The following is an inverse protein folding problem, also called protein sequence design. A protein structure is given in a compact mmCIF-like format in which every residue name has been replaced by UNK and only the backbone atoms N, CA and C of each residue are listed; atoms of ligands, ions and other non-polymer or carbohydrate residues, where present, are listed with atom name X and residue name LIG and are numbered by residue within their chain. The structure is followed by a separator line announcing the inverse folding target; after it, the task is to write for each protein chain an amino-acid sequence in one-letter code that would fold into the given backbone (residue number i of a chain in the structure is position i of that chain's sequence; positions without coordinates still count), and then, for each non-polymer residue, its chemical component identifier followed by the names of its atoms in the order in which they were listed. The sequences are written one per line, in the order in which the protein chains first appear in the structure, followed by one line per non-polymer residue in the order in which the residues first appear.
data_IF_948202915261
#
_entry.id   IF_948202915261
#
_cell.length_a   1.000
_cell.length_b   1.000
_cell.length_c   1.000
_cell.angle_alpha   90.00
_cell.angle_beta   90.00
_cell.angle_gamma   90.00
#
_symmetry.space_group_name_H-M   'P 1'
#
loop_
_entity.id
_entity.type
_entity.pdbx_description
1 polymer ?
#
# COMPACT_ATOMS: atom_id res chain seq x y z
N UNK A 1 -14.44 17.57 0.00
CA UNK A 1 -13.54 16.63 0.97
C UNK A 1 -13.88 14.86 0.16
N UNK A 2 -13.15 14.27 0.38
CA UNK A 2 -12.78 12.90 0.00
C UNK A 2 -14.14 12.21 1.12
N UNK A 3 -15.50 11.90 0.64
CA UNK A 3 -16.22 11.41 1.39
C UNK A 3 -15.85 9.73 1.46
N UNK A 4 -15.31 9.18 0.26
CA UNK A 4 -15.30 7.87 -0.78
C UNK A 4 -14.03 7.68 -1.40
N UNK A 5 -12.91 6.42 -1.17
CA UNK A 5 -12.01 5.86 -1.99
C UNK A 5 -12.49 5.82 -3.43
N UNK A 6 -12.19 6.74 -4.06
CA UNK A 6 -12.33 6.33 -5.93
C UNK A 6 -11.55 5.92 -6.59
N UNK A 7 -11.59 4.92 -8.14
CA UNK A 7 -10.63 4.85 -8.60
C UNK A 7 -10.07 6.00 -9.14
N UNK A 8 -10.06 7.36 -9.61
CA UNK A 8 -9.63 8.38 -9.36
C UNK A 8 -8.76 8.95 -8.42
N UNK A 9 -9.46 8.16 -6.86
CA UNK A 9 -8.34 8.51 -5.76
C UNK A 9 -7.26 7.47 -5.88
N UNK A 10 -7.51 6.70 -6.64
CA UNK A 10 -6.43 5.65 -6.44
C UNK A 10 -5.31 5.73 -7.42
N UNK A 11 -5.66 6.58 -8.51
CA UNK A 11 -5.08 7.20 -9.44
C UNK A 11 -3.66 7.87 -8.61
N UNK A 12 -4.59 9.30 -8.11
CA UNK A 12 -3.71 10.30 -7.22
C UNK A 12 -3.07 9.62 -6.09
N UNK A 13 -3.12 8.59 -5.64
CA UNK A 13 -2.77 7.80 -4.50
C UNK A 13 -1.13 7.56 -4.45
N UNK A 14 -1.16 6.53 -6.12
CA UNK A 14 -0.14 6.27 -6.60
C UNK A 14 0.66 7.24 -7.14
N UNK A 15 0.71 8.28 -7.85
CA UNK A 15 1.09 9.10 -8.39
C UNK A 15 1.61 10.36 -6.86
N UNK A 16 1.12 9.88 -6.26
CA UNK A 16 1.59 11.10 -4.98
C UNK A 16 2.55 9.93 -4.12
N UNK A 17 2.02 8.38 -3.97
CA UNK A 17 3.26 8.11 -3.21
C UNK A 17 4.38 7.41 -4.15
N UNK A 18 4.71 7.54 -5.42
CA UNK A 18 5.78 7.53 -6.41
C UNK A 18 6.46 8.45 -5.94
N UNK A 19 6.08 10.19 -6.09
CA UNK A 19 6.61 11.10 -6.47
C UNK A 19 7.16 11.32 -4.92
N UNK A 20 6.58 10.70 -3.37
CA UNK A 20 6.96 11.03 -2.25
C UNK A 20 8.20 10.28 -2.70
N UNK A 21 7.96 9.20 -2.91
CA UNK A 21 9.65 7.80 -3.00
C UNK A 21 10.65 8.54 -3.53
N UNK A 22 10.41 8.99 -4.66
CA UNK A 22 11.41 9.50 -5.61
C UNK A 22 12.18 10.31 -4.97
N UNK A 23 11.05 11.45 -4.30
CA UNK A 23 11.62 12.73 -3.29
C UNK A 23 13.04 12.40 -2.34
N UNK A 24 12.57 10.78 -1.86
CA UNK A 24 13.07 10.60 -0.33
C UNK A 24 14.18 9.25 -0.93
N UNK A 25 14.47 8.46 -1.72
CA UNK A 25 14.70 7.46 -2.48
C UNK A 25 16.29 7.27 -2.37
N UNK A 26 17.16 8.31 -2.07
CA UNK A 26 18.86 8.47 -1.62
C UNK A 26 18.34 8.32 -0.10
N UNK A 27 17.56 8.77 0.57
CA UNK A 27 17.81 8.60 2.36
C UNK A 27 17.25 7.77 2.47
N UNK A 28 16.47 7.01 2.07
CA UNK A 28 15.54 5.57 2.26
C UNK A 28 16.81 4.72 2.13
N UNK A 29 17.72 4.77 1.09
CA UNK A 29 18.54 3.90 1.03
C UNK A 29 19.83 3.97 1.68
N UNK A 30 20.14 5.25 2.13
CA UNK A 30 21.53 5.58 3.13
C UNK A 30 20.78 4.91 4.42
N UNK A 31 19.53 4.30 4.84
CA UNK A 31 18.93 4.28 6.16
C UNK A 31 18.87 2.82 5.99
N UNK A 32 19.15 2.22 4.94
CA UNK A 32 19.06 1.12 4.74
C UNK A 32 20.31 0.24 5.06
N UNK A 33 20.34 -0.31 6.45
CA UNK A 33 21.37 -0.37 7.17
C UNK A 33 20.71 -1.61 8.40
N UNK A 34 19.65 -2.30 7.68
CA UNK A 34 18.64 -3.40 8.68
C UNK A 34 17.29 -3.68 7.74
N UNK A 35 17.05 -5.18 7.67
CA UNK A 35 18.04 -5.79 8.42
C UNK A 35 19.07 -6.40 7.49
N UNK A 36 19.61 -5.92 6.18
CA UNK A 36 20.20 -6.28 5.01
C UNK A 36 20.58 -4.94 4.45
N UNK A 37 22.01 -4.34 4.79
CA UNK A 37 22.64 -3.53 4.30
C UNK A 37 22.81 -3.22 3.06
N UNK A 38 22.24 -3.14 2.20
CA UNK A 38 22.54 -3.22 0.68
C UNK A 38 22.12 -1.90 0.11
N UNK A 39 21.64 -1.21 0.82
CA UNK A 39 21.47 0.26 0.73
C UNK A 39 20.36 0.79 -0.74
N UNK A 40 19.45 -0.40 -1.08
CA UNK A 40 18.98 -0.29 -2.24
C UNK A 40 17.33 -0.35 -2.19
N UNK A 41 16.73 -0.19 -0.73
CA UNK A 41 15.13 0.13 -0.37
C UNK A 41 14.45 1.27 -1.10
N UNK A 42 14.86 2.35 -1.49
CA UNK A 42 14.60 3.53 -1.65
C UNK A 42 14.04 2.51 -3.49
N UNK A 43 15.35 2.87 -3.59
CA UNK A 43 15.72 2.26 -5.18
C UNK A 43 14.14 1.41 -5.82
N UNK A 44 14.27 0.07 -5.13
CA UNK A 44 13.80 -0.96 -4.91
C UNK A 44 12.01 -0.59 -4.81
N UNK A 45 11.59 0.25 -4.13
CA UNK A 45 10.22 0.88 -3.79
C UNK A 45 9.98 1.89 -5.12
N UNK A 46 10.61 2.47 -5.44
CA UNK A 46 10.23 3.23 -6.83
C UNK A 46 10.21 2.48 -8.24
N UNK A 47 10.96 1.39 -8.18
CA UNK A 47 10.70 0.65 -9.36
C UNK A 47 9.55 -0.08 -9.60
N UNK A 48 9.13 -0.99 -8.10
CA UNK A 48 8.48 -1.58 -8.03
C UNK A 48 6.81 -0.74 -8.26
N UNK A 49 7.03 0.56 -7.60
CA UNK A 49 5.94 1.80 -7.69
C UNK A 49 5.25 2.00 -9.07
N UNK A 50 6.42 2.43 -9.68
CA UNK A 50 6.86 2.60 -11.07
C UNK A 50 6.27 1.61 -12.09
N UNK A 51 5.99 0.26 -11.93
CA UNK A 51 5.21 -0.76 -12.27
C UNK A 51 3.79 -1.13 -11.99
N UNK A 52 3.63 -0.17 -10.64
CA UNK A 52 2.25 -0.53 -10.14
C UNK A 52 1.50 0.45 -11.23
N UNK A 53 1.85 2.02 -11.37
CA UNK A 53 1.83 2.56 -11.86
C UNK A 53 1.37 3.03 -13.38
N UNK A 54 2.12 2.08 -14.13
CA UNK A 54 2.34 1.43 -15.51
C UNK A 54 0.94 0.70 -15.66
N UNK A 55 0.65 -0.63 -15.05
CA UNK A 55 -0.64 -1.16 -14.80
C UNK A 55 -1.67 -0.54 -14.78
N UNK A 56 -1.57 0.52 -13.93
CA UNK A 56 -2.58 1.63 -13.38
C UNK A 56 -3.16 2.11 -14.56
N UNK A 57 -2.47 2.74 -15.19
CA UNK A 57 -2.34 3.49 -16.25
C UNK A 57 -2.76 3.00 -17.61
N UNK A 58 -2.83 1.59 -17.86
CA UNK A 58 -3.14 0.79 -18.84
C UNK A 58 -4.61 0.61 -19.19
N UNK A 59 -5.09 0.74 -20.34
CA UNK A 59 -6.39 0.64 -20.21
C UNK A 59 -6.46 -0.83 -20.17
N UNK A 60 -7.64 -1.41 -19.15
CA UNK A 60 -8.55 -2.92 -19.50
C UNK A 60 -9.48 -3.53 -19.54
N UNK A 61 -9.73 -4.07 -20.46
CA UNK A 61 -11.07 -4.30 -20.86
C UNK A 61 -11.73 -5.56 -19.53
N UNK A 62 -11.11 -5.62 -18.59
CA UNK A 62 -11.41 -6.43 -17.52
C UNK A 62 -13.49 -6.17 -16.98
N UNK A 63 -14.12 -6.94 -17.03
CA UNK A 63 -15.58 -7.07 -16.93
C UNK A 63 -16.17 -7.05 -15.67
N UNK A 64 -15.17 -7.41 -14.70
CA UNK A 64 -15.91 -8.15 -13.38
C UNK A 64 -14.88 -6.75 -12.41
N UNK A 65 -16.24 -6.44 -11.83
CA UNK A 65 -15.70 -5.53 -10.50
C UNK A 65 -15.99 -4.08 -10.85
N UNK A 66 -16.16 -3.30 -9.57
CA UNK A 66 -16.42 -1.78 -9.36
C UNK A 66 -14.65 -1.48 -9.70
N UNK A 67 -15.28 0.26 -10.82
CA UNK A 67 -13.86 0.49 -10.82
C UNK A 67 -12.94 0.64 -9.92
N UNK A 68 -13.36 0.78 -8.86
CA UNK A 68 -11.90 1.05 -7.83
C UNK A 68 -11.15 -0.40 -7.71
N UNK A 69 -12.42 -1.33 -7.74
CA UNK A 69 -11.75 -2.83 -7.55
C UNK A 69 -10.72 -2.98 -8.81
N UNK A 70 -11.46 -3.03 -10.01
CA UNK A 70 -9.83 -3.15 -11.01
C UNK A 70 -8.47 -2.05 -10.72
N UNK A 71 -8.81 -0.86 -10.50
CA UNK A 71 -7.77 0.09 -10.21
C UNK A 71 -6.89 -0.57 -9.48
N UNK A 72 -7.54 -0.86 -8.15
CA UNK A 72 -6.47 -1.53 -7.13
C UNK A 72 -6.11 -3.00 -7.90
N UNK A 73 -6.70 -4.16 -8.22
CA UNK A 73 -5.87 -4.59 -8.78
C UNK A 73 -5.04 -4.73 -9.95
N UNK A 74 -5.12 -3.79 -10.82
CA UNK A 74 -4.52 -3.40 -11.81
C UNK A 74 -2.87 -2.98 -11.36
N UNK A 75 -2.53 -1.81 -10.19
CA UNK A 75 -1.63 -1.45 -9.53
C UNK A 75 -1.24 -2.68 -8.64
N UNK A 76 -1.99 -3.58 -8.03
CA UNK A 76 -0.48 -4.54 -7.19
C UNK A 76 -0.50 -5.53 -7.95
N UNK A 77 -1.30 -5.87 -9.17
CA UNK A 77 -0.59 -7.02 -10.26
C UNK A 77 0.59 -5.88 -10.91
N UNK A 78 0.27 -5.03 -11.42
CA UNK A 78 1.91 -4.23 -11.83
C UNK A 78 3.17 -3.92 -10.92
N UNK A 79 2.80 -3.95 -9.77
CA UNK A 79 3.44 -3.90 -8.89
C UNK A 79 4.13 -5.67 -8.09
N UNK A 80 3.31 -6.53 -7.80
CA UNK A 80 3.93 -7.53 -8.32
C UNK A 80 4.61 -8.08 -8.98
N UNK A 81 4.43 -7.67 -10.56
CA UNK A 81 5.51 -8.10 -11.66
C UNK A 81 6.25 -7.36 -11.94
N UNK A 82 6.43 -6.28 -11.75
CA UNK A 82 7.84 -5.34 -11.53
C UNK A 82 8.56 -5.00 -9.97
N UNK A 83 7.88 -6.22 -8.72
CA UNK A 83 8.92 -6.56 -7.93
C UNK A 83 10.00 -6.17 -8.03
N UNK A 84 10.58 -5.27 -6.97
CA UNK A 84 11.88 -5.10 -7.09
C UNK A 84 12.77 -5.87 -5.51
N UNK A 85 13.38 -6.56 -5.11
CA UNK A 85 13.93 -6.64 -3.56
C UNK A 85 12.64 -6.98 -2.91
N UNK A 86 13.07 -7.34 -1.58
CA UNK A 86 12.22 -8.16 -0.35
C UNK A 86 10.97 -7.03 -0.15
N UNK A 87 11.58 -5.21 -0.17
CA UNK A 87 10.74 -4.17 -0.28
C UNK A 87 10.15 -4.35 -1.07
N UNK A 88 9.99 -4.42 -2.87
CA UNK A 88 9.37 -4.54 -3.10
C UNK A 88 8.20 -5.96 -3.26
N UNK A 89 8.50 -6.53 -2.89
CA UNK A 89 7.37 -7.85 -2.81
C UNK A 89 6.79 -7.55 -1.65
N UNK A 90 7.05 -7.41 -0.53
CA UNK A 90 6.20 -6.88 0.71
C UNK A 90 5.15 -5.78 0.08
N UNK A 91 5.76 -4.86 -0.59
CA UNK A 91 4.51 -3.78 -1.00
C UNK A 91 3.51 -4.31 -2.26
N UNK A 92 3.81 -5.16 -2.87
CA UNK A 92 2.92 -5.77 -3.50
C UNK A 92 2.01 -6.91 -3.00
N UNK A 93 2.51 -7.35 -1.52
CA UNK A 93 1.47 -8.01 -1.65
C UNK A 93 0.86 -7.17 -0.38
N UNK A 94 1.09 -6.19 0.00
CA UNK A 94 -0.06 -5.03 1.05
C UNK A 94 -0.69 -4.47 -0.36
N UNK A 95 -0.50 -3.97 -1.63
CA UNK A 95 -1.49 -3.94 -2.44
C UNK A 95 -2.71 -5.00 -2.70
N UNK A 96 -2.02 -5.90 -2.92
CA UNK A 96 -2.89 -7.58 -2.93
C UNK A 96 -4.07 -7.20 -1.85
N UNK A 97 -2.89 -7.41 -0.79
CA UNK A 97 -4.41 -7.41 0.37
C UNK A 97 -5.23 -6.47 0.53
N UNK A 98 -4.89 -5.49 -0.16
CA UNK A 98 -6.13 -4.07 0.41
C UNK A 98 -6.68 -3.75 -1.50
N UNK A 99 -6.58 -5.02 -2.55
CA UNK A 99 -7.11 -5.16 -3.40
C UNK A 99 -8.25 -6.16 -3.37
N UNK A 100 -7.37 -6.90 -2.54
CA UNK A 100 -8.85 -8.19 -2.11
C UNK A 100 -9.89 -7.80 -1.45
N UNK A 101 -9.91 -7.02 -0.54
CA UNK A 101 -10.45 -6.23 -0.20
C UNK A 101 -11.53 -5.59 -0.72
N UNK A 102 -10.81 -4.60 -1.46
CA UNK A 102 -12.06 -3.30 -2.38
C UNK A 102 -12.06 -4.42 -3.91
N UNK A 103 -12.11 -5.51 -4.02
CA UNK A 103 -12.61 -5.92 -5.26
C UNK A 103 -14.06 -5.67 -5.57
N UNK A 104 -14.89 -5.90 -4.42
CA UNK A 104 -16.51 -5.55 -4.80
C UNK A 104 -17.14 -4.06 -4.27
N UNK A 105 -16.04 -3.66 -4.22
CA UNK A 105 -16.92 -2.04 -3.04
C UNK A 105 -16.60 -1.17 -3.93
N UNK A 106 -18.03 -0.65 -4.11
CA UNK A 106 -18.53 0.47 -5.11
C UNK A 106 -17.77 1.88 -4.01
N UNK A 107 -17.29 2.26 -3.17
CA UNK A 107 -17.36 3.03 -2.79
C UNK A 107 -16.54 3.01 -1.06
N UNK A 108 -15.36 3.27 -0.94
CA UNK A 108 -14.41 2.95 0.16
C UNK A 108 -14.85 3.87 1.40
N UNK A 109 -15.30 3.31 2.56
CA UNK A 109 -15.11 4.40 3.88
C UNK A 109 -14.01 3.92 4.53
N UNK A 110 -14.59 4.71 5.63
CA UNK A 110 -13.84 4.06 6.69
C UNK A 110 -13.09 2.93 7.48
N UNK A 111 -14.60 2.33 7.68
CA UNK A 111 -14.45 0.48 8.41
C UNK A 111 -13.59 -0.25 6.88
N UNK A 112 -14.09 -0.09 5.84
CA UNK A 112 -13.56 -0.77 4.94
C UNK A 112 -12.14 -0.43 4.39
N UNK A 113 -11.10 0.53 4.50
CA UNK A 113 -10.29 0.82 4.89
C UNK A 113 -9.43 0.10 5.96
N UNK A 114 -9.78 0.40 7.81
CA UNK A 114 -9.20 -0.20 8.40
C UNK A 114 -9.32 -1.78 7.94
N UNK A 115 -10.02 -2.53 7.51
CA UNK A 115 -10.10 -3.67 6.74
C UNK A 115 -9.30 -3.92 6.02
N UNK A 116 -9.17 -3.35 4.60
CA UNK A 116 -7.97 -3.57 3.95
C UNK A 116 -6.42 -3.08 4.51
N UNK A 117 -5.98 -2.73 5.21
CA UNK A 117 -4.83 -2.10 5.79
C UNK A 117 -4.85 -3.82 7.03
N UNK A 118 -6.10 -4.13 7.61
CA UNK A 118 -5.65 -5.32 8.47
C UNK A 118 -4.94 -6.91 7.68
N UNK A 119 -6.00 -7.25 6.21
CA UNK A 119 -5.91 -7.98 4.82
C UNK A 119 -4.35 -7.36 4.33
N UNK A 120 -4.16 -6.51 3.98
CA UNK A 120 -2.85 -5.92 3.90
C UNK A 120 -1.48 -6.25 4.58
N UNK A 121 -1.98 -6.17 6.04
CA UNK A 121 -0.86 -6.70 6.70
C UNK A 121 -0.61 -7.84 6.88
N UNK A 122 -1.41 -8.92 7.17
CA UNK A 122 -1.70 -10.32 7.18
C UNK A 122 -0.73 -11.00 5.76
N UNK A 123 -1.36 -9.80 4.53
CA UNK A 123 -0.73 -10.65 3.19
C UNK A 123 1.16 -10.39 3.10
N UNK A 124 1.06 -9.40 3.98
CA UNK A 124 2.77 -8.93 3.45
C UNK A 124 3.65 -9.71 4.96
N UNK A 125 2.93 -9.62 5.97
CA UNK A 125 3.66 -10.57 6.80
C UNK A 125 3.73 -12.24 6.42
N UNK A 126 2.73 -12.89 5.85
CA UNK A 126 2.56 -14.07 5.02
C UNK A 126 3.57 -14.33 4.06
N UNK A 127 4.16 -13.26 3.41
CA UNK A 127 5.27 -13.40 2.44
C UNK A 127 6.26 -13.33 2.46
N UNK A 128 6.71 -13.19 4.05
CA UNK A 128 8.05 -13.14 4.63
C UNK A 128 8.33 -14.38 5.51
N UNK A 129 9.32 -14.92 5.27
CA UNK A 129 9.73 -16.66 5.52
C UNK A 129 10.28 -15.94 7.18
N UNK A 130 10.93 -14.78 7.57
CA UNK A 130 11.44 -14.99 8.55
C UNK A 130 10.97 -13.25 9.39
N UNK A 131 9.95 -12.84 9.48
CA UNK A 131 9.20 -11.59 10.02
C UNK A 131 10.24 -10.48 10.35
N UNK A 132 10.73 -9.19 10.58
CA UNK A 132 11.60 -8.52 11.37
C UNK A 132 11.00 -7.76 11.94
N UNK A 133 11.09 -7.16 13.07
CA UNK A 133 10.67 -5.98 13.84
C UNK A 133 11.57 -4.81 13.50
N UNK A 134 10.73 -4.04 13.47
CA UNK A 134 11.80 -2.64 13.26
C UNK A 134 11.31 -2.13 11.90
N UNK A 135 10.29 -2.49 11.33
CA UNK A 135 10.75 -2.92 9.12
C UNK A 135 9.59 -2.00 9.02
N UNK A 136 9.07 -1.75 7.94
CA UNK A 136 7.96 -1.83 7.06
C UNK A 136 6.72 -2.89 7.77
N UNK A 137 6.72 -3.58 8.25
CA UNK A 137 5.65 -5.22 8.71
C UNK A 137 5.64 -4.42 9.77
N UNK A 138 6.46 -3.67 10.73
CA UNK A 138 6.12 -3.03 11.87
C UNK A 138 5.01 -1.81 11.70
N UNK A 139 5.26 -1.11 10.91
CA UNK A 139 5.05 0.52 10.62
C UNK A 139 3.44 -0.07 9.69
N UNK A 140 3.62 -0.93 9.23
CA UNK A 140 2.04 -1.10 8.58
C UNK A 140 0.94 -1.84 9.45
N UNK A 141 1.81 -2.80 10.64
CA UNK A 141 1.01 -3.26 11.61
C UNK A 141 0.25 -2.49 12.25
N UNK A 142 1.01 -1.33 12.61
CA UNK A 142 0.66 0.13 14.09
C UNK A 142 -0.31 0.83 13.18
N UNK A 143 -0.13 1.22 12.19
CA UNK A 143 -1.01 1.62 11.36
C UNK A 143 -2.66 0.93 10.86
N UNK A 144 -2.42 -0.37 10.97
CA UNK A 144 -3.58 -1.06 10.84
C UNK A 144 -4.56 -1.08 11.80
N UNK A 145 -3.49 -1.27 13.05
CA UNK A 145 -4.14 -1.05 14.29
C UNK A 145 -4.71 -0.13 14.75
N UNK A 146 -4.27 1.11 14.55
CA UNK A 146 -4.55 2.31 14.87
C UNK A 146 -5.75 2.64 14.27
N UNK A 147 -6.13 2.14 12.87
CA UNK A 147 -7.14 2.45 12.45
C UNK A 147 -8.35 1.68 12.47
N UNK A 148 -8.29 0.77 12.91
CA UNK A 148 -9.20 -0.11 13.98
C UNK A 148 -9.70 -0.31 14.41
N UNK A 149 -9.40 0.97 16.01
CA UNK A 149 -9.50 1.06 17.18
C UNK A 149 -10.47 2.32 16.78
N UNK A 150 -10.47 2.90 15.79
CA UNK A 150 -11.79 4.18 14.74
C UNK A 150 -12.70 3.28 15.03
N UNK A 151 -13.90 4.13 15.57
CA UNK A 151 -15.31 3.51 15.56
C UNK A 151 -16.18 4.22 14.47
N UNK A 152 -15.06 5.37 13.84
CA UNK A 152 -15.70 5.91 12.60
C UNK A 152 -16.00 5.33 11.76
N UNK A 153 -17.04 5.26 10.70
CA UNK A 153 -17.06 5.35 9.19
C UNK A 153 -16.31 6.25 8.51
N UNK A 154 -15.80 7.16 9.05
CA UNK A 154 -14.77 8.52 8.21
C UNK A 154 -14.07 8.02 7.86
N UNK A 155 -13.71 8.51 6.52
CA UNK A 155 -12.50 7.79 5.58
C UNK A 155 -11.37 8.55 6.11
N UNK A 156 -11.32 9.92 6.40
CA UNK A 156 -10.74 11.16 6.76
C UNK A 156 -9.54 10.82 7.70
N UNK A 157 -10.53 10.53 9.20
CA UNK A 157 -10.25 10.10 10.40
C UNK A 157 -9.93 8.92 10.61
N UNK A 158 -10.16 7.41 9.90
CA UNK A 158 -9.40 6.57 9.69
C UNK A 158 -8.21 6.69 9.24
N UNK A 159 -8.16 7.30 8.02
CA UNK A 159 -6.88 7.76 7.55
C UNK A 159 -5.75 8.37 8.36
N UNK A 160 -6.06 9.38 8.85
CA UNK A 160 -5.57 10.07 10.07
C UNK A 160 -4.85 9.12 11.15
N UNK A 161 -5.82 8.47 11.31
CA UNK A 161 -5.67 7.30 12.66
C UNK A 161 -4.49 6.11 12.37
N UNK A 162 -4.71 6.25 11.17
CA UNK A 162 -3.52 5.16 10.17
C UNK A 162 -2.16 5.42 10.37
N UNK A 163 -2.27 7.17 9.99
CA UNK A 163 -0.86 8.02 9.76
C UNK A 163 -0.28 8.08 11.03
N UNK A 164 -1.01 8.51 11.94
CA UNK A 164 -0.36 8.80 13.25
C UNK A 164 0.34 7.61 13.84
N UNK A 165 -0.55 6.30 13.65
CA UNK A 165 0.00 4.98 14.14
C UNK A 165 1.09 4.68 14.06
N UNK A 166 1.40 5.21 12.50
CA UNK A 166 3.17 4.88 12.08
C UNK A 166 4.14 5.19 12.86
N UNK A 167 3.43 6.14 13.81
CA UNK A 167 4.79 7.46 13.82
C UNK A 167 5.49 6.65 15.44
N UNK A 168 4.22 5.57 15.96
CA UNK A 168 4.34 5.16 17.22
C UNK A 168 5.25 4.04 17.37
N UNK A 169 6.37 3.70 16.10
CA UNK A 169 6.91 2.54 15.44
C UNK A 169 7.98 2.62 16.07
#
# INVERSE_FOLDING_TARGET
MLETLDDAAVHRWCGGGLASLRAHQHEIDELNVYPVPDGDTGTNLVLTLISAQQALDEESDEPAGSPLGRAMRRMARGALLGARGNSGVIVSQILRGMADTFALSVAVRGGELARALRTATEAAYGAVARPVEGTVLSVLAAAAEAAGRIASDDLVVTARAAEIGRAHV
#
